data_IF_449620433930
#
_entry.id   IF_449620433930
#
_cell.length_a   1.000
_cell.length_b   1.000
_cell.length_c   1.000
_cell.angle_alpha   90.00
_cell.angle_beta   90.00
_cell.angle_gamma   90.00
#
_symmetry.space_group_name_H-M   'P 1'
#
loop_
_entity.id
_entity.type
_entity.pdbx_description
1 polymer ?
#
# COMPACT_ATOMS: atom_id res chain seq x y z
N UNK A 1 7.98 -16.74 4.08
CA UNK A 1 6.82 -16.86 2.77
C UNK A 1 7.09 -15.65 2.04
N UNK A 2 6.95 -15.54 0.65
CA UNK A 2 6.61 -14.17 -0.08
C UNK A 2 5.51 -14.37 -0.56
N UNK A 3 5.19 -13.05 -0.61
CA UNK A 3 3.74 -13.19 -1.61
C UNK A 3 4.27 -12.06 -2.64
N UNK A 4 3.38 -12.73 -3.91
CA UNK A 4 3.46 -12.36 -5.72
C UNK A 4 2.41 -12.08 -5.80
N UNK A 5 1.77 -11.09 -6.16
CA UNK A 5 1.18 -10.63 -7.24
C UNK A 5 1.19 -11.04 -8.98
N UNK A 6 -0.05 -11.96 -9.44
CA UNK A 6 -0.33 -12.18 -10.27
C UNK A 6 -1.23 -11.73 -11.49
N UNK A 7 -1.05 -11.13 -12.48
CA UNK A 7 -2.04 -10.88 -13.69
C UNK A 7 -2.46 -12.27 -14.50
N UNK A 8 -3.94 -12.80 -14.13
CA UNK A 8 -4.33 -13.69 -14.94
C UNK A 8 -5.24 -13.34 -16.05
N UNK A 9 -5.17 -13.92 -17.65
CA UNK A 9 -6.45 -13.98 -18.59
C UNK A 9 -7.46 -14.82 -18.17
N UNK A 10 -8.65 -14.33 -17.93
CA UNK A 10 -10.00 -15.28 -17.95
C UNK A 10 -10.40 -15.37 -19.32
N UNK A 11 -10.73 -16.96 -19.32
CA UNK A 11 -11.48 -17.04 -20.71
C UNK A 11 -12.33 -16.25 -21.65
N UNK A 12 -12.65 -15.48 -21.27
CA UNK A 12 -13.46 -14.22 -21.41
C UNK A 12 -12.36 -12.61 -21.89
N UNK A 13 -11.34 -13.06 -21.94
CA UNK A 13 -10.05 -12.22 -22.10
C UNK A 13 -9.57 -11.01 -20.92
N UNK A 14 -10.70 -10.68 -20.13
CA UNK A 14 -10.38 -10.10 -18.87
C UNK A 14 -9.79 -10.39 -18.34
N UNK A 15 -8.99 -9.07 -17.87
CA UNK A 15 -7.21 -9.39 -16.77
C UNK A 15 -7.52 -9.16 -15.43
N UNK A 16 -7.65 -10.37 -14.80
CA UNK A 16 -7.88 -10.90 -13.32
C UNK A 16 -6.07 -10.59 -12.77
N UNK A 17 -6.58 -9.63 -11.57
CA UNK A 17 -5.37 -9.52 -10.50
C UNK A 17 -5.79 -10.34 -9.24
N UNK A 18 -4.53 -11.52 -9.11
CA UNK A 18 -4.67 -12.11 -7.64
C UNK A 18 -3.07 -12.57 -6.87
N UNK A 19 -3.21 -12.64 -5.37
CA UNK A 19 -2.23 -12.80 -4.50
C UNK A 19 -1.91 -14.67 -4.39
N UNK A 20 -0.96 -14.83 -4.69
CA UNK A 20 -0.08 -16.28 -4.36
C UNK A 20 1.25 -16.31 -3.65
N UNK A 21 1.06 -16.90 -2.74
CA UNK A 21 2.02 -17.49 -1.86
C UNK A 21 2.98 -18.20 -2.17
N UNK A 22 4.39 -17.86 -2.16
CA UNK A 22 5.50 -18.71 -2.76
C UNK A 22 6.85 -18.36 -2.32
N UNK A 23 8.00 -19.30 -2.45
CA UNK A 23 9.24 -19.04 -2.48
C UNK A 23 10.17 -18.48 -3.12
N UNK A 24 9.34 -18.84 -3.87
CA UNK A 24 9.92 -18.67 -5.92
C UNK A 24 9.16 -18.22 -6.35
N UNK A 25 9.36 -16.87 -7.63
CA UNK A 25 8.32 -17.04 -8.63
C UNK A 25 8.57 -18.32 -9.24
N UNK A 26 9.35 -19.48 -9.66
CA UNK A 26 9.15 -20.33 -10.20
C UNK A 26 7.92 -21.37 -9.61
N UNK A 27 8.04 -21.30 -8.50
CA UNK A 27 7.22 -22.25 -7.24
C UNK A 27 5.64 -21.33 -7.49
N UNK A 28 5.68 -20.10 -7.78
CA UNK A 28 4.73 -19.43 -7.69
C UNK A 28 3.81 -19.88 -9.21
N UNK A 29 4.67 -19.53 -10.40
CA UNK A 29 4.48 -20.23 -11.69
C UNK A 29 3.75 -20.98 -11.79
N UNK A 30 4.29 -22.46 -11.33
CA UNK A 30 4.29 -23.59 -10.89
C UNK A 30 2.80 -23.82 -10.26
N UNK A 31 2.46 -23.21 -9.15
CA UNK A 31 1.12 -23.04 -8.61
C UNK A 31 -0.01 -23.10 -8.90
N UNK A 32 0.20 -21.86 -10.06
CA UNK A 32 -0.46 -21.08 -10.81
C UNK A 32 -1.02 -22.09 -12.15
N UNK A 33 -0.32 -22.66 -12.23
CA UNK A 33 -0.42 -23.53 -13.66
C UNK A 33 -1.01 -25.18 -13.06
N UNK A 34 -1.14 -25.42 -12.14
CA UNK A 34 -1.83 -26.57 -11.24
C UNK A 34 -2.80 -26.22 -11.07
N UNK A 35 -3.38 -24.49 -10.88
CA UNK A 35 -4.67 -24.12 -10.55
C UNK A 35 -5.47 -23.99 -12.40
N UNK A 36 -4.83 -24.08 -13.52
CA UNK A 36 -5.74 -24.14 -14.71
C UNK A 36 -5.84 -22.16 -14.93
N UNK A 37 -4.57 -21.48 -14.46
CA UNK A 37 -4.70 -20.01 -14.21
C UNK A 37 -3.56 -19.81 -15.37
N UNK A 38 -3.86 -18.82 -16.25
CA UNK A 38 -3.44 -18.54 -17.63
C UNK A 38 -2.52 -16.62 -17.23
N UNK A 39 -1.43 -17.09 -16.57
CA UNK A 39 -0.47 -16.04 -16.16
C UNK A 39 0.11 -15.01 -17.32
N UNK A 40 -0.61 -13.93 -17.06
CA UNK A 40 0.51 -13.16 -18.07
C UNK A 40 1.64 -12.38 -17.27
N UNK A 41 1.86 -11.97 -16.15
CA UNK A 41 2.78 -11.07 -15.30
C UNK A 41 2.94 -11.58 -13.65
N UNK A 42 3.73 -12.22 -13.44
CA UNK A 42 3.86 -12.01 -11.98
C UNK A 42 4.75 -11.29 -11.16
N UNK A 43 4.53 -10.56 -10.43
CA UNK A 43 5.59 -9.59 -9.17
C UNK A 43 5.65 -10.38 -8.16
N UNK A 44 6.48 -9.86 -7.45
CA UNK A 44 6.46 -9.63 -5.79
C UNK A 44 5.79 -9.01 -5.53
N UNK A 45 5.09 -9.38 -4.53
CA UNK A 45 4.20 -7.84 -4.13
C UNK A 45 5.04 -7.47 -2.74
N UNK A 46 5.20 -6.33 -3.05
CA UNK A 46 5.98 -5.47 -1.74
C UNK A 46 4.41 -4.66 -1.16
N UNK A 47 4.06 -4.99 -0.60
CA UNK A 47 2.52 -4.45 0.62
C UNK A 47 3.27 -2.84 0.71
N UNK A 48 2.80 -2.01 -0.77
CA UNK A 48 2.96 -0.62 -0.43
C UNK A 48 2.16 -0.21 0.96
N UNK A 49 3.11 0.42 1.41
CA UNK A 49 2.76 0.91 2.66
C UNK A 49 1.41 1.59 2.57
N UNK A 50 0.32 1.92 3.35
CA UNK A 50 -0.64 2.52 3.04
C UNK A 50 -0.48 3.93 2.99
N UNK A 51 -0.14 4.48 1.52
CA UNK A 51 -0.29 6.07 1.58
C UNK A 51 -1.27 6.51 2.60
N UNK A 52 -0.34 7.01 3.88
CA UNK A 52 -1.20 8.02 3.93
C UNK A 52 -1.83 9.22 3.96
N UNK A 53 -3.12 9.42 3.39
CA UNK A 53 -3.67 9.91 2.56
C UNK A 53 -4.05 11.09 3.63
N UNK A 54 -3.07 12.46 3.98
CA UNK A 54 -3.57 13.82 4.71
C UNK A 54 -4.25 14.27 4.13
N UNK A 55 -5.77 14.98 4.43
CA UNK A 55 -6.78 15.42 4.09
C UNK A 55 -6.16 16.65 4.24
N UNK A 56 -6.29 17.72 2.92
CA UNK A 56 -6.16 19.19 3.23
C UNK A 56 -6.99 19.93 4.04
N UNK A 57 -8.07 19.65 4.36
CA UNK A 57 -8.72 20.64 5.65
C UNK A 57 -7.86 19.95 6.79
N UNK A 58 -7.06 18.78 7.22
CA UNK A 58 -6.55 17.99 8.58
C UNK A 58 -5.14 19.00 8.38
N UNK A 59 -4.08 19.36 7.31
CA UNK A 59 -3.17 19.75 6.99
C UNK A 59 -3.74 21.15 7.60
N UNK A 60 -4.45 21.88 6.61
CA UNK A 60 -4.40 23.37 7.17
C UNK A 60 -5.23 23.55 8.52
N UNK A 61 -5.86 22.63 9.19
CA UNK A 61 -5.98 23.31 10.88
C UNK A 61 -4.53 22.57 11.49
N UNK A 62 -4.17 21.83 11.50
CA UNK A 62 -2.65 21.51 11.86
C UNK A 62 -1.55 22.51 11.94
N UNK A 63 -1.87 23.24 10.68
CA UNK A 63 -0.40 24.32 10.35
C UNK A 63 -1.70 25.45 11.10
N UNK A 64 -2.36 25.85 11.07
CA UNK A 64 -3.16 26.85 11.70
C UNK A 64 -2.71 26.36 13.26
N UNK A 65 -2.81 25.68 13.65
CA UNK A 65 -2.89 25.38 15.72
C UNK A 65 -1.68 24.99 15.93
N UNK A 66 -0.31 24.64 15.30
CA UNK A 66 0.43 24.85 15.28
C UNK A 66 1.52 26.47 15.20
N UNK A 67 0.93 27.18 14.05
CA UNK A 67 1.21 28.71 14.49
C UNK A 67 0.41 29.28 15.30
N UNK A 68 -0.56 29.36 15.97
CA UNK A 68 -0.87 29.91 16.76
C UNK A 68 0.03 29.33 18.13
N UNK A 69 -0.04 28.19 18.85
CA UNK A 69 0.78 27.49 19.91
C UNK A 69 1.85 28.03 20.09
N UNK A 70 2.93 27.76 18.70
CA UNK A 70 4.29 28.16 18.65
C UNK A 70 4.12 29.92 18.55
N UNK A 71 3.54 30.56 18.24
CA UNK A 71 3.33 31.99 18.49
C UNK A 71 3.14 32.74 19.54
N UNK A 72 2.22 32.14 20.79
CA UNK A 72 1.73 32.12 21.75
C UNK A 72 3.01 32.19 22.72
N UNK A 73 4.39 31.15 22.16
CA UNK A 73 5.32 30.91 23.00
C UNK A 73 5.38 29.68 23.56
N UNK A 74 4.44 28.73 22.96
CA UNK A 74 4.71 27.43 23.56
C UNK A 74 5.73 26.07 22.97
N UNK A 75 6.46 25.68 23.87
CA UNK A 75 8.10 25.02 23.46
C UNK A 75 7.19 23.82 22.35
N UNK A 76 7.92 23.63 21.26
CA UNK A 76 7.42 23.08 20.04
C UNK A 76 7.55 21.28 20.79
N UNK A 77 8.22 20.98 21.77
CA UNK A 77 7.44 19.61 22.20
C UNK A 77 6.02 19.68 23.05
N UNK A 78 5.64 20.63 23.95
CA UNK A 78 3.99 20.62 24.40
C UNK A 78 3.41 21.06 23.37
N UNK A 79 3.76 21.82 22.25
CA UNK A 79 3.01 22.07 20.83
C UNK A 79 2.44 20.97 20.48
N UNK A 80 3.00 19.95 20.01
CA UNK A 80 3.28 18.76 19.29
C UNK A 80 2.52 17.63 20.35
N UNK A 81 2.33 17.74 21.80
CA UNK A 81 1.78 17.14 22.51
C UNK A 81 0.44 17.01 22.64
N UNK A 82 0.18 18.20 22.34
CA UNK A 82 -0.78 19.04 22.26
C UNK A 82 -1.90 18.67 21.31
N UNK A 83 -1.49 18.75 19.98
CA UNK A 83 -1.88 18.38 18.79
C UNK A 83 -2.20 16.78 18.64
#
# INVERSE_FOLDING_TARGET
MALYQYTALSKNGRKKLGLVNADSVELAKERLRKEDILVTKILSYKKKGEQLKISPSLLMSFTRDLHVLSRAGLPLYDTLLTL
#
